data_IF_643202393241
#
_entry.id   IF_643202393241
#
_cell.length_a   1.000
_cell.length_b   1.000
_cell.length_c   1.000
_cell.angle_alpha   90.00
_cell.angle_beta   90.00
_cell.angle_gamma   90.00
#
_symmetry.space_group_name_H-M   'P 1'
#
loop_
_entity.id
_entity.type
_entity.pdbx_description
1 polymer ?
#
# COMPACT_ATOMS: atom_id res chain seq x y z
N UNK A 1 -28.08 -11.86 -12.97
CA UNK A 1 -27.49 -12.81 -14.24
C UNK A 1 -26.20 -13.22 -13.65
N UNK A 2 -26.54 -14.69 -13.23
CA UNK A 2 -25.44 -15.41 -12.64
C UNK A 2 -23.96 -15.68 -13.56
N UNK A 3 -23.02 -14.94 -12.84
CA UNK A 3 -21.53 -15.01 -14.16
C UNK A 3 -21.61 -16.24 -14.07
N UNK A 4 -21.21 -17.28 -15.22
CA UNK A 4 -20.95 -18.53 -15.34
C UNK A 4 -19.17 -19.06 -14.33
N UNK A 5 -19.50 -20.01 -14.01
CA UNK A 5 -17.94 -20.29 -12.79
C UNK A 5 -16.84 -20.16 -13.90
N UNK A 6 -17.18 -21.32 -15.28
CA UNK A 6 -15.71 -20.82 -16.18
C UNK A 6 -15.24 -19.61 -16.69
N UNK A 7 -16.60 -18.40 -17.01
CA UNK A 7 -15.83 -17.09 -16.72
C UNK A 7 -15.18 -16.28 -15.71
N UNK A 8 -15.63 -16.91 -14.11
CA UNK A 8 -14.76 -16.73 -13.00
C UNK A 8 -12.95 -16.93 -13.22
N UNK A 9 -12.87 -18.24 -13.10
CA UNK A 9 -11.97 -19.36 -13.62
C UNK A 9 -11.25 -18.44 -14.11
N UNK A 10 -11.37 -17.86 -15.30
CA UNK A 10 -10.59 -17.63 -16.33
C UNK A 10 -10.21 -16.23 -15.86
N UNK A 11 -10.78 -15.40 -15.33
CA UNK A 11 -10.72 -13.37 -14.99
C UNK A 11 -9.28 -13.96 -13.50
N UNK A 12 -9.78 -14.66 -12.22
CA UNK A 12 -8.88 -15.16 -11.86
C UNK A 12 -7.26 -15.46 -12.25
N UNK A 13 -7.15 -15.67 -13.31
CA UNK A 13 -5.94 -16.17 -14.04
C UNK A 13 -5.04 -15.06 -14.55
N UNK A 14 -6.08 -14.22 -15.08
CA UNK A 14 -5.13 -12.98 -15.78
C UNK A 14 -4.75 -11.44 -14.88
N UNK A 15 -4.00 -11.15 -15.24
CA UNK A 15 -2.88 -10.20 -14.72
C UNK A 15 -4.21 -9.07 -14.39
N UNK A 16 -4.23 -8.52 -13.05
CA UNK A 16 -5.05 -7.09 -12.97
C UNK A 16 -5.55 -6.12 -13.98
N UNK A 17 -3.62 -5.60 -14.19
CA UNK A 17 -4.07 -4.70 -15.39
C UNK A 17 -4.59 -4.77 -16.52
N UNK A 18 -4.75 -6.32 -17.06
CA UNK A 18 -5.05 -6.59 -18.12
C UNK A 18 -6.99 -6.39 -17.67
N UNK A 19 -7.29 -6.41 -16.44
CA UNK A 19 -8.66 -6.25 -16.02
C UNK A 19 -9.50 -5.10 -16.00
N UNK A 20 -8.27 -4.22 -15.20
CA UNK A 20 -8.89 -2.94 -15.18
C UNK A 20 -9.37 -2.09 -15.98
N UNK A 21 -8.89 -2.46 -17.23
CA UNK A 21 -9.91 -1.34 -18.19
C UNK A 21 -11.23 -1.64 -18.57
N UNK A 22 -11.00 -2.97 -18.18
CA UNK A 22 -12.63 -3.70 -18.16
C UNK A 22 -13.89 -3.50 -16.75
N UNK A 23 -13.00 -2.41 -15.70
CA UNK A 23 -14.54 -2.12 -14.83
C UNK A 23 -14.89 -1.40 -15.46
N UNK A 24 -15.27 -0.67 -16.62
CA UNK A 24 -15.79 0.10 -17.82
C UNK A 24 -16.93 -1.19 -17.78
N UNK A 25 -17.06 -1.89 -18.10
CA UNK A 25 -18.03 -2.99 -18.67
C UNK A 25 -19.26 -3.29 -17.16
N UNK A 26 -19.65 -3.02 -17.66
CA UNK A 26 -20.95 -2.88 -16.05
C UNK A 26 -21.10 -4.59 -15.38
N UNK A 27 -21.25 -5.57 -16.23
CA UNK A 27 -20.79 -6.63 -15.69
C UNK A 27 -19.40 -7.10 -14.94
N UNK A 28 -18.23 -6.70 -15.33
CA UNK A 28 -17.25 -7.03 -14.70
C UNK A 28 -17.14 -5.80 -13.30
N UNK A 29 -17.16 -4.39 -13.84
CA UNK A 29 -17.13 -3.18 -12.63
C UNK A 29 -17.56 -4.04 -11.38
N UNK A 30 -19.01 -4.94 -11.15
CA UNK A 30 -19.49 -5.20 -9.91
C UNK A 30 -18.03 -6.61 -9.36
N UNK A 31 -17.63 -7.72 -10.44
CA UNK A 31 -17.12 -8.63 -10.14
C UNK A 31 -15.72 -8.07 -9.37
N UNK A 32 -14.75 -6.77 -9.99
CA UNK A 32 -13.93 -6.54 -9.54
C UNK A 32 -13.84 -5.28 -8.48
N UNK A 33 -14.61 -5.06 -7.97
CA UNK A 33 -15.30 -4.68 -6.74
C UNK A 33 -15.20 -5.79 -5.89
N UNK A 34 -15.69 -7.09 -5.92
CA UNK A 34 -16.04 -7.91 -4.93
C UNK A 34 -14.90 -8.70 -4.03
N UNK A 35 -14.85 -8.41 -2.50
CA UNK A 35 -14.13 -8.93 -2.28
C UNK A 35 -13.45 -10.17 -1.70
N UNK A 36 -14.36 -11.39 -1.92
CA UNK A 36 -14.34 -13.06 -2.87
C UNK A 36 -13.26 -12.97 -3.78
N UNK A 37 -13.72 -11.75 -5.24
CA UNK A 37 -13.06 -12.20 -6.40
C UNK A 37 -11.60 -11.82 -6.04
N UNK A 38 -11.64 -10.53 -5.57
CA UNK A 38 -10.47 -10.13 -5.33
C UNK A 38 -9.27 -10.92 -4.54
N UNK A 39 -9.78 -11.11 -3.12
CA UNK A 39 -9.01 -12.03 -2.47
C UNK A 39 -8.45 -13.85 -3.12
N UNK A 40 -9.30 -14.50 -3.90
CA UNK A 40 -9.11 -15.42 -4.73
C UNK A 40 -8.12 -14.76 -5.83
N UNK A 41 -8.56 -13.70 -6.37
CA UNK A 41 -7.15 -13.65 -7.59
C UNK A 41 -6.25 -12.88 -6.83
N UNK A 42 -5.76 -12.52 -5.97
CA UNK A 42 -4.95 -12.25 -4.96
C UNK A 42 -3.86 -13.37 -4.38
N UNK A 43 -4.57 -14.55 -4.04
CA UNK A 43 -4.01 -15.96 -3.87
C UNK A 43 -3.85 -16.58 -4.84
N UNK A 44 -4.19 -16.64 -5.89
CA UNK A 44 -3.85 -17.15 -6.98
C UNK A 44 -2.61 -16.52 -7.79
N UNK A 45 -2.59 -15.50 -7.92
CA UNK A 45 -0.85 -14.93 -8.07
C UNK A 45 0.35 -14.67 -6.98
N UNK A 46 -0.22 -14.48 -6.28
CA UNK A 46 0.99 -14.59 -4.81
C UNK A 46 1.55 -15.61 -5.19
N UNK A 47 1.06 -17.19 -5.02
CA UNK A 47 1.71 -18.16 -5.43
C UNK A 47 2.64 -18.28 -6.72
N UNK A 48 2.11 -17.71 -7.70
CA UNK A 48 3.00 -18.12 -9.02
C UNK A 48 4.30 -16.88 -8.70
N UNK A 49 4.07 -15.50 -8.87
CA UNK A 49 4.87 -14.37 -9.02
C UNK A 49 5.55 -14.20 -7.61
N UNK A 50 6.61 -14.19 -7.32
CA UNK A 50 6.88 -13.79 -5.97
C UNK A 50 8.02 -12.46 -5.98
N UNK A 51 7.52 -11.11 -6.02
CA UNK A 51 8.15 -9.64 -5.92
C UNK A 51 8.56 -9.60 -5.17
N UNK A 52 10.10 -9.03 -4.67
CA UNK A 52 10.54 -8.16 -3.66
C UNK A 52 10.42 -6.77 -4.03
N UNK A 53 10.00 -6.15 -2.73
CA UNK A 53 10.31 -4.61 -2.83
C UNK A 53 12.04 -4.26 -2.40
N UNK A 54 12.73 -3.63 -2.88
CA UNK A 54 13.91 -3.66 -2.79
C UNK A 54 14.07 -1.44 -2.41
N UNK A 55 14.74 -1.76 -1.00
CA UNK A 55 14.92 -0.41 -0.78
C UNK A 55 16.38 0.28 -0.90
N UNK A 56 16.69 1.27 -1.34
CA UNK A 56 18.43 1.66 -1.28
C UNK A 56 18.45 3.03 -0.95
N UNK A 57 19.11 3.11 0.55
CA UNK A 57 19.44 4.34 1.38
C UNK A 57 20.75 4.55 0.54
N UNK A 58 21.06 6.03 0.41
CA UNK A 58 21.83 6.55 -0.40
C UNK A 58 22.35 7.88 0.25
N UNK A 59 23.54 8.64 0.95
CA UNK A 59 23.95 9.51 1.18
C UNK A 59 25.25 9.49 1.61
N UNK A 60 25.21 10.83 0.93
CA UNK A 60 26.25 11.34 0.55
C UNK A 60 26.64 13.38 0.83
N UNK A 61 27.68 13.57 1.32
CA UNK A 61 27.85 14.83 1.19
C UNK A 61 27.18 16.21 0.59
N UNK A 62 26.26 15.80 -0.80
CA UNK A 62 25.33 16.40 -1.50
C UNK A 62 24.05 15.89 -1.64
N UNK A 63 23.70 14.81 -1.69
CA UNK A 63 22.80 14.08 -1.44
C UNK A 63 22.24 12.82 -0.34
N UNK A 64 21.05 13.17 -0.53
CA UNK A 64 20.41 12.10 0.30
C UNK A 64 19.15 11.61 -0.06
N UNK A 65 18.83 10.17 -0.05
CA UNK A 65 17.57 9.58 -0.97
C UNK A 65 17.52 8.30 -0.61
N UNK A 66 16.04 7.92 -1.10
CA UNK A 66 15.57 6.52 -1.41
C UNK A 66 14.75 5.85 -2.68
N UNK A 67 15.77 5.17 -3.07
CA UNK A 67 14.96 4.36 -4.27
C UNK A 67 14.16 3.23 -3.82
N UNK A 68 13.33 3.03 -4.48
CA UNK A 68 13.13 1.55 -4.59
C UNK A 68 12.91 1.25 -6.03
N UNK A 69 13.12 -0.40 -5.60
CA UNK A 69 13.24 -1.26 -6.90
C UNK A 69 12.42 -2.31 -7.00
N UNK A 70 11.84 -2.80 -7.96
CA UNK A 70 11.19 -4.22 -7.80
C UNK A 70 12.31 -5.64 -8.19
N UNK A 71 12.18 -6.54 -7.74
CA UNK A 71 13.12 -7.54 -7.98
C UNK A 71 11.60 -8.73 -7.91
N UNK A 72 11.96 -9.30 -9.49
CA UNK A 72 11.26 -10.46 -9.26
C UNK A 72 12.42 -12.15 -9.36
N UNK A 73 11.81 -12.16 -8.42
CA UNK A 73 13.03 -13.64 -8.44
C UNK A 73 13.01 -14.93 -9.08
N UNK A 74 11.94 -15.49 -9.66
CA UNK A 74 11.52 -16.26 -10.78
C UNK A 74 13.01 -15.55 -12.42
N UNK A 75 12.33 -14.35 -12.00
CA UNK A 75 12.62 -14.21 -14.25
C UNK A 75 13.94 -13.15 -13.36
N UNK A 76 14.62 -12.81 -12.47
CA UNK A 76 15.82 -12.67 -12.24
C UNK A 76 15.88 -10.64 -12.63
N UNK A 77 14.73 -10.28 -12.50
CA UNK A 77 14.74 -9.14 -13.42
C UNK A 77 14.82 -7.55 -12.18
N UNK A 78 15.43 -6.52 -12.19
CA UNK A 78 14.94 -5.74 -11.35
C UNK A 78 14.45 -4.48 -12.50
N UNK A 79 13.48 -3.65 -11.87
CA UNK A 79 12.99 -2.50 -12.54
C UNK A 79 13.02 -1.40 -11.32
N UNK A 80 13.11 -0.04 -11.57
CA UNK A 80 12.67 0.61 -10.94
C UNK A 80 11.20 0.98 -10.82
N UNK A 81 11.45 1.52 -9.04
CA UNK A 81 9.75 1.11 -8.41
C UNK A 81 9.13 2.73 -8.15
N UNK A 82 9.21 3.80 -8.89
CA UNK A 82 8.80 5.10 -8.53
C UNK A 82 7.87 4.63 -7.29
N UNK A 83 7.97 5.50 -6.38
CA UNK A 83 6.75 6.23 -5.31
C UNK A 83 6.01 7.28 -5.70
N UNK A 84 4.54 7.21 -6.25
CA UNK A 84 3.80 8.58 -6.12
C UNK A 84 3.85 9.59 -5.17
N UNK A 85 4.33 11.09 -5.87
CA UNK A 85 4.73 11.80 -4.79
C UNK A 85 3.26 12.38 -4.53
N UNK A 86 3.37 12.59 -3.05
CA UNK A 86 2.10 12.58 -2.54
C UNK A 86 2.28 14.33 -1.86
N UNK A 87 3.37 14.79 -1.73
CA UNK A 87 3.57 15.96 -1.06
C UNK A 87 4.99 16.76 -1.75
N UNK A 88 5.03 17.94 -1.53
CA UNK A 88 6.27 18.76 -2.02
C UNK A 88 7.43 18.79 -1.54
N UNK A 89 7.29 17.84 -0.02
CA UNK A 89 8.30 18.23 0.39
C UNK A 89 9.94 16.98 -0.37
N UNK A 90 11.11 16.81 -0.26
CA UNK A 90 11.64 16.43 -0.86
C UNK A 90 12.71 15.74 0.51
N UNK A 91 12.45 15.23 1.28
CA UNK A 91 12.76 14.66 2.73
C UNK A 91 12.25 13.11 2.43
N UNK A 92 11.82 12.99 1.71
CA UNK A 92 11.56 11.26 1.16
C UNK A 92 10.75 10.66 1.77
N UNK A 93 10.62 9.22 1.86
CA UNK A 93 9.69 8.55 1.94
C UNK A 93 9.53 7.39 3.00
N UNK A 94 9.31 5.81 3.47
CA UNK A 94 9.41 4.81 3.75
C UNK A 94 8.48 3.88 3.90
N UNK A 95 8.66 2.66 2.96
CA UNK A 95 7.56 1.63 3.40
C UNK A 95 7.40 1.18 4.28
N UNK A 96 6.20 1.42 4.75
CA UNK A 96 5.82 0.87 6.39
C UNK A 96 5.75 -0.74 6.39
N UNK A 97 4.98 -1.35 5.08
CA UNK A 97 4.70 -2.67 4.85
C UNK A 97 4.03 -3.04 3.48
N UNK A 98 4.10 -4.25 2.99
CA UNK A 98 2.89 -4.51 1.96
C UNK A 98 1.91 -5.41 2.65
N UNK A 99 0.55 -5.42 2.24
CA UNK A 99 -0.26 -6.66 2.76
C UNK A 99 -1.53 -6.32 1.16
N UNK A 100 -1.66 -7.38 0.58
CA UNK A 100 -2.49 -7.96 -0.02
C UNK A 100 -2.76 -6.82 -1.38
N UNK A 101 -1.65 -7.05 -2.25
CA UNK A 101 -1.22 -5.80 -2.87
C UNK A 101 -0.80 -4.54 -2.96
N UNK A 102 -1.47 -4.06 -1.55
CA UNK A 102 -1.29 -2.88 -1.65
C UNK A 102 -0.06 -2.26 -0.27
N UNK A 103 0.35 -0.97 -0.74
CA UNK A 103 1.44 -0.63 0.26
C UNK A 103 1.61 0.48 1.15
N UNK A 104 1.82 0.50 2.01
CA UNK A 104 1.46 1.38 3.25
C UNK A 104 2.71 2.10 3.37
N UNK A 105 3.17 3.58 2.59
CA UNK A 105 4.10 4.20 2.62
C UNK A 105 3.69 5.43 3.58
N UNK A 106 5.06 5.72 4.41
CA UNK A 106 5.32 7.03 4.92
C UNK A 106 5.88 7.99 4.24
N UNK A 107 5.63 9.41 4.15
CA UNK A 107 6.12 10.44 4.06
C UNK A 107 6.36 11.60 4.68
N UNK A 108 7.66 11.75 5.50
CA UNK A 108 8.63 12.49 6.35
C UNK A 108 8.58 13.73 5.66
N UNK A 109 8.27 15.01 6.07
CA UNK A 109 8.53 16.40 6.39
C UNK A 109 8.76 16.99 7.17
N UNK A 110 9.32 17.78 7.57
CA UNK A 110 9.15 18.69 9.09
C UNK A 110 7.76 19.60 9.18
N UNK A 111 7.44 19.56 7.89
CA UNK A 111 6.02 20.31 7.78
C UNK A 111 4.86 19.57 8.46
N UNK A 112 3.60 20.05 8.23
CA UNK A 112 2.18 19.38 8.41
C UNK A 112 2.08 18.82 6.88
N UNK A 113 3.11 18.67 5.88
CA UNK A 113 2.37 17.73 4.82
C UNK A 113 2.48 15.81 4.78
N UNK A 114 3.54 16.13 6.41
CA UNK A 114 3.61 14.76 6.73
C UNK A 114 2.45 13.97 6.60
N UNK A 115 2.60 12.82 5.72
CA UNK A 115 1.69 11.73 5.85
C UNK A 115 1.54 10.41 6.17
N UNK A 116 0.73 9.24 6.31
CA UNK A 116 0.82 8.12 5.65
C UNK A 116 0.03 7.68 4.99
N UNK A 117 0.48 7.36 3.81
CA UNK A 117 -0.88 6.96 2.30
C UNK A 117 -0.78 5.37 2.04
N UNK A 118 -1.73 4.71 1.53
CA UNK A 118 -2.38 3.71 1.24
C UNK A 118 -2.09 3.60 -0.53
N UNK A 119 -0.83 2.76 -0.95
CA UNK A 119 -0.12 3.11 -2.18
C UNK A 119 -0.99 1.91 -3.01
N UNK A 120 -1.81 1.51 -4.41
CA UNK A 120 -1.75 0.74 -4.91
C UNK A 120 -1.43 0.54 -6.40
N UNK A 121 -0.08 -0.39 -6.59
CA UNK A 121 0.84 -0.03 -7.69
C UNK A 121 0.26 -0.53 -9.49
N UNK A 122 -0.94 -1.15 -8.77
CA UNK A 122 -1.09 -1.87 -9.84
C UNK A 122 -2.24 -1.04 -10.65
N UNK A 123 -3.45 0.24 -9.95
CA UNK A 123 -4.33 1.10 -10.43
C UNK A 123 -3.89 2.14 -10.41
N UNK A 124 -2.84 2.77 -9.81
CA UNK A 124 -2.02 3.81 -9.54
C UNK A 124 -3.04 4.81 -8.63
N UNK A 125 -3.94 4.08 -7.48
CA UNK A 125 -4.71 4.72 -6.79
C UNK A 125 -4.19 5.19 -5.44
N UNK A 126 -4.17 6.50 -5.13
CA UNK A 126 -3.40 6.73 -3.57
C UNK A 126 -4.64 6.98 -2.83
N UNK A 127 -4.38 6.69 -1.51
CA UNK A 127 -5.28 7.24 -0.28
C UNK A 127 -4.30 7.86 0.85
N UNK A 128 -4.76 8.62 1.13
CA UNK A 128 -4.26 9.65 1.73
C UNK A 128 -4.67 9.29 3.48
N UNK A 129 -4.52 8.36 4.64
CA UNK A 129 -4.83 7.94 5.87
C UNK A 129 -4.88 8.98 6.90
N UNK A 130 -6.37 10.10 6.51
CA UNK A 130 -6.73 11.00 6.74
C UNK A 130 -6.28 11.43 8.56
N UNK A 131 -5.37 11.96 9.54
CA UNK A 131 -5.04 12.18 10.45
C UNK A 131 -6.51 12.87 10.92
N UNK A 132 -6.69 13.10 12.09
CA UNK A 132 -7.26 14.07 12.80
C UNK A 132 -6.61 15.18 13.48
N UNK A 133 -6.90 16.13 13.23
CA UNK A 133 -6.21 17.63 13.36
C UNK A 133 -5.46 17.21 14.65
N UNK A 134 -5.77 16.96 15.59
CA UNK A 134 -5.54 16.54 17.14
C UNK A 134 -4.28 15.68 17.21
N UNK A 135 -4.20 14.81 16.25
CA UNK A 135 -3.82 12.97 16.69
C UNK A 135 -2.24 12.67 16.27
N UNK A 136 -1.70 11.79 17.10
CA UNK A 136 -0.24 11.24 16.94
C UNK A 136 -0.01 10.52 16.09
N UNK A 137 -0.74 10.53 14.89
CA UNK A 137 0.22 10.23 13.86
C UNK A 137 1.02 11.05 12.83
N UNK A 138 0.94 12.26 12.97
CA UNK A 138 1.59 13.07 11.90
C UNK A 138 3.33 12.59 12.09
N UNK A 139 3.99 12.17 11.25
CA UNK A 139 5.41 11.92 11.08
C UNK A 139 5.94 12.75 11.87
N UNK A 140 5.77 13.95 11.42
CA UNK A 140 6.52 15.12 12.10
C UNK A 140 6.73 15.39 13.55
N UNK A 141 5.32 14.95 14.17
CA UNK A 141 4.99 14.94 15.78
C UNK A 141 5.26 13.83 16.38
N UNK A 142 6.07 13.08 15.55
CA UNK A 142 6.07 11.62 16.00
C UNK A 142 7.15 11.66 17.20
N UNK A 143 7.31 11.06 18.53
CA UNK A 143 8.79 10.98 18.95
C UNK A 143 9.56 10.37 18.49
N UNK A 144 11.31 10.61 18.63
CA UNK A 144 12.22 10.08 17.51
C UNK A 144 11.54 8.16 18.45
N UNK A 145 12.01 7.26 17.82
CA UNK A 145 12.02 6.08 17.67
C UNK A 145 10.72 5.38 17.50
N UNK A 146 9.56 6.08 17.01
CA UNK A 146 8.21 5.72 17.11
C UNK A 146 8.14 4.75 15.51
N UNK A 147 7.43 3.76 15.95
CA UNK A 147 7.61 2.47 14.72
C UNK A 147 6.10 2.18 14.47
N UNK A 148 5.86 2.19 12.91
CA UNK A 148 4.76 2.23 12.00
C UNK A 148 4.74 0.67 11.75
N UNK A 149 3.62 0.06 11.84
CA UNK A 149 3.07 -1.05 11.38
C UNK A 149 1.83 -1.14 10.87
N UNK A 150 1.57 -1.78 9.60
CA UNK A 150 0.47 -1.92 8.48
C UNK A 150 -0.01 -3.54 8.28
N UNK A 151 -1.24 -3.39 8.35
CA UNK A 151 -2.13 -4.85 8.80
C UNK A 151 -3.33 -4.42 7.80
N UNK A 152 -4.13 -5.72 7.62
CA UNK A 152 -5.48 -6.17 7.11
C UNK A 152 -5.89 -7.12 8.47
N UNK A 153 -6.78 -6.12 8.78
CA UNK A 153 -7.94 -6.63 9.47
C UNK A 153 -9.02 -7.45 9.16
N UNK A 154 -9.01 -8.57 9.05
CA UNK A 154 -10.14 -9.83 8.36
C UNK A 154 -11.78 -9.27 9.54
N UNK A 155 -11.67 -9.21 10.48
CA UNK A 155 -12.59 -9.25 11.19
C UNK A 155 -13.87 -7.96 10.92
N UNK A 156 -13.09 -6.23 10.26
CA UNK A 156 -13.33 -5.14 9.90
C UNK A 156 -13.65 -5.30 8.33
N UNK A 157 -13.19 -6.07 7.93
CA UNK A 157 -12.65 -6.03 6.67
C UNK A 157 -11.82 -4.89 5.97
N UNK A 158 -11.00 -3.99 6.63
CA UNK A 158 -10.41 -3.02 6.43
C UNK A 158 -8.54 -3.34 6.43
N UNK A 159 -7.96 -2.50 6.16
CA UNK A 159 -6.10 -1.95 6.76
C UNK A 159 -6.64 -0.78 7.91
N UNK A 160 -5.59 -1.66 8.50
CA UNK A 160 -4.94 -0.90 9.78
C UNK A 160 -3.76 -0.24 10.02
N UNK A 161 -3.54 1.12 10.36
CA UNK A 161 -1.89 1.28 10.80
C UNK A 161 -1.74 1.39 11.72
N UNK A 162 -0.43 0.77 12.43
CA UNK A 162 -0.47 0.79 13.88
C UNK A 162 1.06 1.76 14.40
N UNK A 163 0.54 2.56 15.26
CA UNK A 163 1.83 3.85 15.60
C UNK A 163 1.89 2.67 17.02
N UNK A 164 3.47 2.49 17.51
CA UNK A 164 3.96 2.61 18.64
C UNK A 164 5.24 3.29 19.10
N UNK A 165 5.07 4.16 20.22
CA UNK A 165 5.89 5.35 20.51
C UNK A 165 6.51 4.66 22.16
N UNK A 166 7.87 5.02 22.47
CA UNK A 166 8.02 4.96 23.74
C UNK A 166 8.33 6.14 24.30
N UNK A 167 6.69 6.43 24.63
CA UNK A 167 6.62 7.55 26.13
C UNK A 167 6.96 7.10 27.04
N UNK A 168 7.00 7.10 28.65
CA UNK A 168 7.16 6.79 30.36
C UNK A 168 6.51 5.78 30.07
N UNK A 169 5.24 5.49 29.40
CA UNK A 169 4.53 4.25 29.18
C UNK A 169 4.15 3.92 27.34
N UNK A 170 4.00 2.87 27.10
CA UNK A 170 3.65 2.15 25.87
C UNK A 170 2.38 2.85 25.61
N UNK A 171 2.15 3.32 24.42
CA UNK A 171 1.03 3.42 23.53
C UNK A 171 0.57 3.15 22.42
N UNK A 172 -0.20 2.42 22.20
CA UNK A 172 -0.48 1.99 21.10
C UNK A 172 -1.71 2.48 20.14
N UNK A 173 -1.63 3.47 19.07
CA UNK A 173 -2.49 3.73 18.47
C UNK A 173 -3.20 2.56 16.87
N UNK A 174 -4.35 2.80 16.76
CA UNK A 174 -4.66 2.10 15.85
C UNK A 174 -5.72 3.16 14.98
N UNK A 175 -5.50 3.12 13.35
CA UNK A 175 -6.35 3.74 12.62
C UNK A 175 -6.56 2.90 11.72
N UNK A 176 -8.22 2.94 11.24
CA UNK A 176 -8.53 1.97 10.33
C UNK A 176 -8.69 3.18 9.02
N UNK A 177 -8.37 2.41 7.95
CA UNK A 177 -8.55 3.41 6.85
C UNK A 177 -9.62 3.67 5.76
N UNK A 178 -10.78 2.76 6.06
CA UNK A 178 -11.71 2.65 5.89
C UNK A 178 -11.91 2.77 4.45
N UNK A 179 -12.14 1.45 3.87
CA UNK A 179 -12.59 1.37 2.32
C UNK A 179 -14.16 1.51 2.05
N UNK A 180 -14.89 2.95 1.51
CA UNK A 180 -15.70 2.62 1.02
C UNK A 180 -15.95 3.22 -0.24
N UNK A 181 -16.57 2.97 -1.37
CA UNK A 181 -16.44 2.63 -2.39
C UNK A 181 -16.49 3.68 -3.61
#
# INVERSE_FOLDING_TARGET
MAMNKTVRDLLIRLPLRILIPFRSVCMWSGLLRNSSFILEHLNYHSNKNSLLIIQRFYWDQQRSGLELFLFEIQSKKIQEFHVPRVTDSDMGFNIVGSCNGLICVCHCSHDPSSCVFLWNPTTSQIRRILELSNNALLPHKAPPYCLLGFSYNARVNDYEVVRIYHSHAMEIERKQCAQKD
#
